data_IF_454382690674
#
_entry.id   IF_454382690674
#
_cell.length_a   1.000
_cell.length_b   1.000
_cell.length_c   1.000
_cell.angle_alpha   90.00
_cell.angle_beta   90.00
_cell.angle_gamma   90.00
#
_symmetry.space_group_name_H-M   'P 1'
#
loop_
_entity.id
_entity.type
_entity.pdbx_description
1 polymer ?
#
# COMPACT_ATOMS: atom_id res chain seq x y z
N UNK A 1 17.12 17.59 5.68
CA UNK A 1 16.59 18.50 7.21
C UNK A 1 16.33 17.55 8.13
N UNK A 2 16.64 17.41 9.04
CA UNK A 2 16.00 16.78 10.30
C UNK A 2 14.61 17.53 11.26
N UNK A 3 13.62 16.92 11.59
CA UNK A 3 12.65 17.41 12.52
C UNK A 3 12.44 16.64 14.01
N UNK A 4 12.34 17.35 15.01
CA UNK A 4 11.88 16.59 16.15
C UNK A 4 10.51 16.29 16.72
N UNK A 5 9.91 14.98 16.98
CA UNK A 5 8.75 14.66 16.55
C UNK A 5 8.61 14.43 18.24
N UNK A 6 7.24 15.35 19.13
CA UNK A 6 6.48 14.48 20.30
C UNK A 6 5.37 13.71 20.03
N UNK A 7 5.48 12.84 20.75
CA UNK A 7 4.57 12.00 20.67
C UNK A 7 4.18 11.43 22.40
N UNK A 8 2.79 11.76 22.51
CA UNK A 8 2.07 10.99 23.29
C UNK A 8 1.47 10.07 23.13
N UNK A 9 2.28 8.77 23.29
CA UNK A 9 1.82 7.14 22.97
C UNK A 9 0.65 6.85 24.37
N UNK A 10 -0.04 5.79 23.80
CA UNK A 10 -0.80 5.10 25.23
C UNK A 10 0.18 3.93 25.66
N UNK A 11 0.11 3.85 27.28
CA UNK A 11 1.37 2.96 27.66
C UNK A 11 1.42 1.68 26.97
N UNK A 12 0.32 0.95 26.97
CA UNK A 12 0.36 -0.13 26.20
C UNK A 12 0.95 -0.47 24.80
N UNK A 13 0.72 0.91 24.04
CA UNK A 13 1.88 0.98 22.60
C UNK A 13 3.11 1.20 23.05
N UNK A 14 3.66 2.36 24.16
CA UNK A 14 4.71 2.29 24.49
C UNK A 14 5.46 1.14 25.10
N UNK A 15 5.17 -0.03 26.07
CA UNK A 15 5.56 -0.72 26.20
C UNK A 15 5.84 -2.02 25.19
N UNK A 16 4.98 -2.11 24.38
CA UNK A 16 4.91 -2.76 22.97
C UNK A 16 6.18 -2.35 22.16
N UNK A 17 6.55 -1.10 21.91
CA UNK A 17 7.62 -0.83 21.06
C UNK A 17 8.78 -1.01 22.26
N UNK A 18 8.51 -0.64 23.17
CA UNK A 18 9.94 -0.95 23.47
C UNK A 18 10.75 -2.43 24.14
N UNK A 19 9.32 -3.67 24.65
CA UNK A 19 9.65 -4.88 24.12
C UNK A 19 9.92 -5.34 23.05
N UNK A 20 9.60 -4.81 21.75
CA UNK A 20 10.13 -5.01 20.34
C UNK A 20 11.99 -4.21 20.26
N UNK A 21 12.24 -3.34 20.88
CA UNK A 21 13.30 -2.96 20.49
C UNK A 21 14.40 -3.55 21.71
N UNK A 22 14.29 -4.06 22.55
CA UNK A 22 15.21 -5.07 23.16
C UNK A 22 15.23 -6.36 22.59
N UNK A 23 14.14 -6.99 21.84
CA UNK A 23 14.07 -8.08 20.94
C UNK A 23 15.05 -8.24 19.69
N UNK A 24 15.01 -6.64 19.11
CA UNK A 24 15.63 -6.90 17.96
C UNK A 24 17.28 -5.88 18.66
N UNK A 25 17.24 -5.55 19.95
CA UNK A 25 18.66 -5.00 20.01
C UNK A 25 19.10 -3.75 19.12
N UNK A 26 17.58 -3.04 18.89
CA UNK A 26 17.82 -1.34 18.31
C UNK A 26 16.92 -0.66 19.67
N UNK A 27 17.47 0.69 18.84
CA UNK A 27 16.60 2.14 20.28
C UNK A 27 15.12 2.22 19.63
N UNK A 28 14.51 2.77 21.11
CA UNK A 28 13.47 2.82 20.62
C UNK A 28 12.58 3.67 19.36
N UNK A 29 13.92 4.57 19.05
CA UNK A 29 13.24 5.83 18.06
C UNK A 29 13.61 4.80 16.84
N UNK A 30 14.85 3.89 16.66
CA UNK A 30 14.54 3.72 15.38
C UNK A 30 13.53 2.47 15.22
N UNK A 31 12.50 1.93 15.65
CA UNK A 31 11.78 1.09 16.19
C UNK A 31 10.58 2.12 15.57
N UNK A 32 10.37 2.98 16.18
CA UNK A 32 9.32 3.97 15.79
C UNK A 32 9.49 4.76 14.27
N UNK A 33 10.68 5.17 13.68
CA UNK A 33 11.20 5.64 12.61
C UNK A 33 10.92 4.66 11.65
N UNK A 34 11.00 3.30 11.82
CA UNK A 34 10.82 2.09 10.55
C UNK A 34 9.16 1.96 11.14
N UNK A 35 8.45 1.89 11.59
CA UNK A 35 6.76 1.86 11.80
C UNK A 35 6.23 3.18 11.09
N UNK A 36 6.71 4.43 10.79
CA UNK A 36 6.45 5.65 10.23
C UNK A 36 6.96 5.47 9.32
N UNK A 37 7.62 4.64 8.47
CA UNK A 37 8.06 4.69 7.19
C UNK A 37 7.27 3.62 6.38
N UNK A 38 6.96 2.87 7.10
CA UNK A 38 6.09 1.11 6.52
C UNK A 38 4.60 2.06 6.38
N UNK A 39 4.00 2.60 7.42
CA UNK A 39 2.81 3.32 6.94
C UNK A 39 3.02 4.29 5.63
N UNK A 40 3.88 5.32 5.82
CA UNK A 40 4.04 6.02 4.18
C UNK A 40 4.21 5.47 2.94
N UNK A 41 4.93 4.16 3.09
CA UNK A 41 4.77 3.23 2.18
C UNK A 41 3.34 2.71 1.38
N UNK A 42 2.72 2.60 2.47
CA UNK A 42 1.43 2.20 2.47
C UNK A 42 -0.20 3.18 1.89
N UNK A 43 0.23 4.30 2.24
CA UNK A 43 -0.32 5.59 2.01
C UNK A 43 0.08 6.72 0.91
N UNK A 44 1.64 6.26 0.69
CA UNK A 44 1.56 6.58 -1.05
C UNK A 44 1.64 6.16 -2.05
N UNK A 45 0.49 6.57 -2.56
CA UNK A 45 -0.12 6.18 -4.31
C UNK A 45 -0.50 4.64 -4.48
N UNK A 46 -2.28 4.54 -4.17
CA UNK A 46 -2.42 3.42 -5.09
C UNK A 46 -1.82 3.21 -6.69
N UNK A 47 -0.63 2.22 -6.94
CA UNK A 47 -0.06 2.42 -8.30
C UNK A 47 -0.97 2.07 -9.15
N UNK A 48 -1.85 1.49 -8.87
CA UNK A 48 -3.11 1.54 -9.77
C UNK A 48 -4.01 2.58 -10.42
N UNK A 49 -4.37 3.38 -9.26
CA UNK A 49 -4.89 4.78 -9.63
C UNK A 49 -4.72 5.34 -10.40
N UNK A 50 -3.29 5.83 -11.27
CA UNK A 50 -3.09 6.24 -12.34
C UNK A 50 -3.74 5.27 -13.70
N UNK A 51 -4.00 4.02 -13.31
CA UNK A 51 -4.24 2.86 -14.36
C UNK A 51 -6.78 3.36 -14.71
N UNK A 52 -6.72 4.12 -13.72
CA UNK A 52 -8.06 4.24 -13.56
C UNK A 52 -8.79 5.36 -14.52
N UNK A 53 -9.42 4.57 -15.63
CA UNK A 53 -9.52 5.48 -16.75
C UNK A 53 -8.51 4.98 -17.86
N UNK A 54 -7.62 4.89 -17.77
CA UNK A 54 -6.20 4.63 -18.53
C UNK A 54 -6.33 4.37 -20.10
N UNK A 55 -7.58 3.51 -19.85
CA UNK A 55 -7.65 2.37 -21.17
C UNK A 55 -8.97 3.13 -21.67
N UNK A 56 -9.11 3.86 -22.68
CA UNK A 56 -10.41 3.89 -23.82
C UNK A 56 -10.92 2.48 -24.56
N UNK A 57 -11.61 2.00 -24.08
CA UNK A 57 -12.43 0.98 -24.66
C UNK A 57 -13.61 1.73 -25.09
N UNK A 58 -13.21 1.16 -26.73
CA UNK A 58 -14.47 1.49 -27.33
C UNK A 58 -16.18 0.90 -26.68
N UNK A 59 -15.78 0.14 -26.01
CA UNK A 59 -16.87 -0.45 -25.60
C UNK A 59 -17.09 0.05 -24.31
N UNK A 60 -18.09 0.69 -23.91
CA UNK A 60 -18.78 1.05 -22.63
C UNK A 60 -19.04 0.78 -20.98
N UNK A 61 -19.43 -0.66 -21.93
CA UNK A 61 -19.64 -1.68 -21.03
C UNK A 61 -18.95 -3.07 -20.20
N UNK A 62 -17.95 -2.80 -20.57
CA UNK A 62 -16.31 -3.82 -20.37
C UNK A 62 -16.78 -4.29 -18.82
N UNK A 63 -17.29 -3.53 -17.58
CA UNK A 63 -17.91 -3.46 -16.32
C UNK A 63 -18.38 -4.72 -15.92
N UNK A 64 -19.88 -4.73 -17.24
CA UNK A 64 -20.87 -5.82 -17.17
C UNK A 64 -20.75 -6.74 -17.94
N UNK A 65 -19.93 -7.01 -19.29
CA UNK A 65 -19.79 -7.48 -20.16
C UNK A 65 -18.33 -8.38 -19.91
N UNK A 66 -17.38 -8.08 -18.78
CA UNK A 66 -15.97 -8.47 -18.66
C UNK A 66 -15.47 -10.23 -19.35
N UNK A 67 -16.40 -10.81 -18.76
CA UNK A 67 -16.09 -12.32 -18.86
C UNK A 67 -15.87 -12.55 -20.78
N UNK A 68 -17.47 -11.61 -21.28
CA UNK A 68 -17.70 -12.15 -22.91
C UNK A 68 -16.13 -11.70 -23.63
N UNK A 69 -15.81 -10.38 -23.39
CA UNK A 69 -14.47 -10.02 -24.11
C UNK A 69 -13.57 -10.17 -23.92
N UNK A 70 -13.26 -10.74 -22.57
CA UNK A 70 -12.15 -11.90 -22.39
C UNK A 70 -12.09 -13.08 -23.03
N UNK A 71 -12.93 -13.52 -23.05
CA UNK A 71 -13.36 -14.91 -23.19
C UNK A 71 -12.77 -14.15 -25.04
N UNK A 72 -13.33 -13.67 -26.05
CA UNK A 72 -13.64 -13.22 -27.11
C UNK A 72 -11.98 -13.20 -27.48
N UNK A 73 -11.41 -12.11 -26.55
CA UNK A 73 -9.64 -11.87 -26.90
C UNK A 73 -8.98 -13.24 -26.89
N UNK A 74 -9.17 -14.25 -26.27
CA UNK A 74 -8.63 -15.24 -26.28
C UNK A 74 -8.75 -16.27 -27.41
N UNK A 75 -9.95 -16.18 -28.08
CA UNK A 75 -10.29 -16.87 -29.34
C UNK A 75 -9.43 -16.39 -30.52
N UNK A 76 -9.66 -14.87 -30.34
CA UNK A 76 -8.77 -14.16 -31.46
C UNK A 76 -7.32 -14.38 -31.15
N UNK A 77 -6.63 -14.63 -30.43
CA UNK A 77 -5.40 -14.98 -30.58
C UNK A 77 -4.67 -16.20 -30.85
N UNK A 78 -5.69 -17.15 -31.07
CA UNK A 78 -5.38 -18.57 -31.67
C UNK A 78 -5.32 -19.16 -32.59
N UNK A 79 -5.27 -17.92 -33.94
CA UNK A 79 -5.43 -17.91 -35.30
C UNK A 79 -3.79 -16.96 -35.56
#
# INVERSE_FOLDING_TARGET
MTHQLLLNVPENIYQKLIKKAKKQGETLENIVLNYLDQVNLEAEEDPLEQFIGAFDSKNSDWLENHDYYLGHSHVESID
#
